data_IF_561281335607
#
_entry.id   IF_561281335607
#
_cell.length_a   1.000
_cell.length_b   1.000
_cell.length_c   1.000
_cell.angle_alpha   90.00
_cell.angle_beta   90.00
_cell.angle_gamma   90.00
#
_symmetry.space_group_name_H-M   'P 1'
#
loop_
_entity.id
_entity.type
_entity.pdbx_description
1 polymer ?
#
# COMPACT_ATOMS: atom_id res chain seq x y z
N UNK A 1 16.33 20.17 -1.64
CA UNK A 1 14.83 20.38 -1.96
C UNK A 1 14.38 19.01 -1.60
N UNK A 2 13.38 19.06 -1.36
CA UNK A 2 12.71 17.63 -0.55
C UNK A 2 11.90 16.94 -1.22
N UNK A 3 12.45 16.86 -2.07
CA UNK A 3 11.85 15.81 -3.84
C UNK A 3 10.56 14.99 -3.09
N UNK A 4 10.25 15.13 -2.17
CA UNK A 4 9.16 14.02 -1.59
C UNK A 4 7.67 15.02 -1.24
N UNK A 5 8.30 16.02 -1.24
CA UNK A 5 7.11 17.58 -1.28
C UNK A 5 6.74 17.87 -2.96
N UNK A 6 5.41 18.12 -2.52
CA UNK A 6 4.19 18.22 -3.74
C UNK A 6 4.45 20.07 -4.06
N UNK A 7 4.94 20.69 -3.27
CA UNK A 7 5.34 21.78 -3.71
C UNK A 7 6.71 22.18 -4.29
N UNK A 8 7.23 20.43 -4.35
CA UNK A 8 9.01 21.15 -5.27
C UNK A 8 8.34 20.05 -6.44
N UNK A 9 7.39 19.88 -6.85
CA UNK A 9 7.21 19.25 -7.64
C UNK A 9 6.32 19.96 -9.13
N UNK A 10 7.33 20.33 -10.17
CA UNK A 10 6.61 21.06 -11.39
C UNK A 10 5.03 20.37 -11.94
N UNK A 11 5.31 18.91 -11.87
CA UNK A 11 3.84 18.01 -12.39
C UNK A 11 3.11 17.98 -11.48
N UNK A 12 2.91 19.04 -10.18
CA UNK A 12 1.43 18.99 -9.15
C UNK A 12 1.31 19.91 -8.88
N UNK A 13 2.19 20.67 -9.37
CA UNK A 13 1.73 22.36 -8.51
C UNK A 13 0.57 22.63 -9.29
N UNK A 14 -0.47 22.52 -10.40
CA UNK A 14 -1.68 22.61 -10.56
C UNK A 14 -2.40 21.74 -9.84
N UNK A 15 -2.48 20.59 -9.49
CA UNK A 15 -3.08 19.83 -8.21
C UNK A 15 -3.10 20.38 -7.06
N UNK A 16 -1.68 20.97 -6.91
CA UNK A 16 -1.88 21.27 -5.15
C UNK A 16 -2.12 22.90 -5.21
N UNK A 17 -2.16 23.72 -6.18
CA UNK A 17 -3.01 25.30 -6.54
C UNK A 17 -4.29 24.70 -6.42
N UNK A 18 -5.02 23.89 -6.84
CA UNK A 18 -6.23 23.30 -6.81
C UNK A 18 -6.58 23.25 -5.56
N UNK A 19 -6.26 22.21 -4.42
CA UNK A 19 -6.16 21.73 -3.58
C UNK A 19 -6.14 22.78 -2.15
N UNK A 20 -4.95 23.69 -2.65
CA UNK A 20 -4.92 24.96 -1.78
C UNK A 20 -6.12 25.90 -1.48
N UNK A 21 -6.63 25.90 -2.74
CA UNK A 21 -7.65 26.69 -3.20
C UNK A 21 -8.50 26.66 -2.73
N UNK A 22 -9.53 25.27 -2.12
CA UNK A 22 -10.14 24.50 -1.55
C UNK A 22 -10.38 25.21 0.12
N UNK A 23 -9.39 25.31 0.66
CA UNK A 23 -8.83 25.97 2.15
C UNK A 23 -9.74 27.16 2.61
N UNK A 24 -10.64 27.21 3.18
CA UNK A 24 -11.36 28.45 3.88
C UNK A 24 -10.47 29.53 4.37
N UNK A 25 -9.15 29.06 4.99
CA UNK A 25 -8.16 30.36 5.14
C UNK A 25 -6.90 29.81 4.21
N UNK A 26 -6.83 30.85 3.29
CA UNK A 26 -4.93 31.46 2.53
C UNK A 26 -3.93 30.74 3.56
N UNK A 27 -3.78 31.22 5.06
CA UNK A 27 -2.81 31.12 5.79
C UNK A 27 -2.70 29.78 6.55
N UNK A 28 -3.57 29.28 6.70
CA UNK A 28 -4.13 27.72 6.96
C UNK A 28 -3.31 26.57 5.45
N UNK A 29 -3.69 27.26 4.50
CA UNK A 29 -3.11 26.61 3.65
C UNK A 29 -1.92 26.45 2.60
N UNK A 30 -1.27 27.97 3.31
CA UNK A 30 0.11 28.10 3.14
C UNK A 30 1.18 27.02 3.94
N UNK A 31 0.56 26.93 5.50
CA UNK A 31 0.95 25.89 6.41
C UNK A 31 0.96 24.56 5.56
N UNK A 32 0.00 24.24 5.75
CA UNK A 32 -0.15 23.01 5.20
C UNK A 32 0.25 21.67 4.12
N UNK A 33 0.77 23.97 3.17
CA UNK A 33 1.21 22.66 1.91
C UNK A 33 2.87 22.04 2.07
N UNK A 34 3.63 22.25 3.53
CA UNK A 34 4.24 22.04 3.92
C UNK A 34 4.45 20.13 4.17
N UNK A 35 3.07 19.79 4.64
CA UNK A 35 2.66 18.63 4.64
C UNK A 35 2.15 17.65 3.42
N UNK A 36 2.05 18.26 2.28
CA UNK A 36 1.28 18.01 1.09
C UNK A 36 2.34 17.43 0.39
N UNK A 37 2.71 15.75 0.36
CA UNK A 37 3.50 14.23 -0.29
C UNK A 37 3.25 15.15 -1.67
N UNK A 38 4.58 14.80 -2.59
CA UNK A 38 4.49 14.34 -4.17
C UNK A 38 3.89 12.78 -3.83
N UNK A 39 3.06 12.16 -4.32
CA UNK A 39 3.19 10.74 -4.57
C UNK A 39 2.42 10.39 -6.15
N UNK A 40 2.62 9.19 -6.19
CA UNK A 40 1.95 8.24 -7.14
C UNK A 40 0.90 7.18 -7.11
N UNK A 41 -0.36 7.50 -7.44
CA UNK A 41 -1.72 7.03 -7.54
C UNK A 41 -1.43 6.14 -8.65
N UNK A 42 -1.76 4.61 -8.01
CA UNK A 42 -1.96 3.55 -8.66
C UNK A 42 -3.48 3.22 -9.18
N UNK A 43 -3.57 2.92 -10.31
CA UNK A 43 -5.03 2.53 -10.73
C UNK A 43 -4.93 1.46 -11.65
N UNK A 44 -6.33 0.73 -11.90
CA UNK A 44 -6.28 -0.59 -12.50
C UNK A 44 -6.47 -0.15 -13.58
N UNK A 45 -5.77 -0.62 -14.90
CA UNK A 45 -6.01 -0.44 -16.33
C UNK A 45 -6.73 -1.15 -16.74
N UNK A 46 -6.61 -2.91 -16.42
CA UNK A 46 -7.27 -4.05 -17.17
C UNK A 46 -7.01 -5.11 -16.28
N UNK A 47 -7.97 -6.06 -16.00
CA UNK A 47 -7.43 -8.23 -15.52
C UNK A 47 -6.37 -8.22 -15.81
N UNK A 48 -5.23 -8.67 -15.16
CA UNK A 48 -4.04 -9.40 -15.97
C UNK A 48 -5.00 -10.87 -16.37
N UNK A 49 -3.87 -11.09 -17.85
CA UNK A 49 -3.84 -11.67 -18.50
C UNK A 49 -2.52 -12.79 -18.80
N UNK A 50 -1.71 -12.10 -17.72
CA UNK A 50 0.06 -12.80 -17.61
C UNK A 50 0.42 -12.63 -19.28
N UNK A 51 0.04 -12.00 -20.56
CA UNK A 51 0.73 -11.58 -22.02
C UNK A 51 1.63 -11.16 -21.45
N UNK A 52 1.83 -9.76 -20.61
CA UNK A 52 3.10 -8.92 -21.33
C UNK A 52 4.06 -9.40 -19.58
N UNK A 53 5.71 -9.61 -19.62
CA UNK A 53 6.21 -9.45 -18.13
C UNK A 53 7.10 -8.14 -17.77
N UNK A 54 6.91 -7.82 -16.68
CA UNK A 54 7.22 -6.86 -16.16
C UNK A 54 6.53 -6.20 -15.99
N UNK A 55 5.32 -5.72 -16.59
CA UNK A 55 4.36 -4.86 -16.28
C UNK A 55 3.95 -4.74 -14.62
N UNK A 56 3.45 -3.57 -14.33
CA UNK A 56 2.64 -3.35 -13.05
C UNK A 56 1.67 -4.05 -13.02
N UNK A 57 1.58 -4.65 -11.48
CA UNK A 57 0.22 -5.38 -11.21
C UNK A 57 0.11 -5.65 -9.59
N UNK A 58 -1.19 -5.54 -9.52
CA UNK A 58 -1.67 -5.83 -7.97
C UNK A 58 -2.26 -7.45 -8.12
N UNK A 59 -1.56 -8.13 -7.03
CA UNK A 59 -2.15 -9.43 -6.68
C UNK A 59 -1.96 -10.41 -7.95
N UNK A 60 -1.90 -11.38 -7.93
CA UNK A 60 -2.22 -12.85 -8.85
C UNK A 60 -0.33 -13.35 -8.50
N UNK A 61 0.21 -13.68 -9.51
CA UNK A 61 1.82 -14.38 -9.47
C UNK A 61 2.84 -13.04 -10.00
N UNK A 62 4.14 -12.80 -9.36
CA UNK A 62 5.09 -12.19 -9.68
C UNK A 62 5.74 -12.53 -11.38
N UNK A 63 6.31 -11.45 -11.78
CA UNK A 63 7.16 -12.00 -12.55
C UNK A 63 8.95 -12.34 -12.29
N UNK A 64 9.35 -13.16 -11.88
CA UNK A 64 10.42 -13.61 -11.41
C UNK A 64 11.60 -13.66 -12.20
N UNK A 65 12.51 -13.34 -12.23
CA UNK A 65 14.24 -13.33 -12.24
C UNK A 65 14.24 -15.24 -13.02
N UNK A 66 14.80 -15.12 -13.76
CA UNK A 66 15.10 -16.60 -14.11
C UNK A 66 16.05 -17.38 -13.29
N UNK A 67 15.82 -18.49 -12.68
CA UNK A 67 16.59 -19.17 -11.64
C UNK A 67 16.60 -18.65 -10.35
N UNK A 68 15.79 -17.52 -9.78
CA UNK A 68 15.16 -16.98 -8.79
C UNK A 68 13.77 -18.34 -8.40
N UNK A 69 14.18 -18.92 -7.23
CA UNK A 69 12.79 -19.57 -6.40
C UNK A 69 12.04 -18.46 -5.91
N UNK A 70 10.33 -19.25 -5.81
CA UNK A 70 9.94 -18.19 -5.26
C UNK A 70 9.96 -17.89 -4.04
N UNK A 71 9.45 -16.37 -3.77
CA UNK A 71 10.09 -16.31 -2.13
C UNK A 71 9.73 -16.96 -0.79
N UNK A 72 10.45 -17.76 -0.05
CA UNK A 72 9.64 -18.33 1.42
C UNK A 72 9.89 -17.90 2.48
N UNK A 73 8.96 -18.24 3.80
CA UNK A 73 9.92 -18.18 5.08
C UNK A 73 9.92 -19.77 5.63
N UNK A 74 11.00 -19.40 5.96
CA UNK A 74 11.34 -20.56 7.04
C UNK A 74 11.34 -20.53 8.32
N UNK A 75 10.34 -21.43 8.72
CA UNK A 75 9.47 -21.83 10.03
C UNK A 75 9.64 -22.53 10.75
N UNK A 76 10.45 -22.79 11.70
CA UNK A 76 10.62 -23.83 12.53
C UNK A 76 9.12 -24.43 13.16
N UNK A 77 9.60 -26.04 13.09
CA UNK A 77 8.31 -26.83 13.81
C UNK A 77 7.78 -26.16 15.11
N UNK A 78 8.20 -25.78 16.16
CA UNK A 78 7.50 -25.02 16.98
C UNK A 78 7.20 -23.82 17.11
N UNK A 79 7.60 -23.18 16.51
CA UNK A 79 6.66 -21.31 16.03
C UNK A 79 5.69 -22.04 15.06
N UNK A 80 5.68 -22.93 14.36
CA UNK A 80 4.51 -23.53 13.53
C UNK A 80 3.46 -23.90 14.18
N UNK A 81 3.89 -24.71 15.11
CA UNK A 81 2.81 -25.87 16.68
C UNK A 81 2.24 -24.01 17.03
N UNK A 82 2.85 -23.24 17.63
CA UNK A 82 3.23 -21.89 18.66
C UNK A 82 1.76 -21.40 17.56
N UNK A 83 1.97 -21.26 16.40
CA UNK A 83 1.20 -20.50 15.44
C UNK A 83 -0.21 -20.60 15.21
N UNK A 84 -0.71 -22.55 14.98
CA UNK A 84 -1.70 -22.84 15.26
C UNK A 84 -2.35 -23.31 16.93
N UNK A 85 -1.60 -22.99 17.73
CA UNK A 85 -2.43 -22.79 19.02
C UNK A 85 -3.49 -21.79 19.06
N UNK A 86 -2.21 -20.52 18.84
CA UNK A 86 -3.02 -19.49 18.78
C UNK A 86 -4.01 -19.04 17.61
N UNK A 87 -4.27 -19.64 16.94
CA UNK A 87 -5.24 -19.35 16.06
C UNK A 87 -6.63 -20.35 15.94
N UNK A 88 -6.15 -21.66 16.35
CA UNK A 88 -7.18 -22.59 16.62
C UNK A 88 -7.75 -22.72 17.87
N UNK A 89 -6.87 -22.40 19.22
CA UNK A 89 -7.11 -22.35 20.46
C UNK A 89 -7.31 -23.44 20.91
N UNK A 90 -6.13 -24.54 20.35
CA UNK A 90 -5.85 -26.08 20.38
C UNK A 90 -5.10 -25.87 21.60
N UNK A 91 -4.97 -27.02 22.03
CA UNK A 91 -3.82 -27.38 23.32
C UNK A 91 -2.70 -27.42 22.76
N UNK A 92 -1.23 -27.96 22.85
CA UNK A 92 -0.41 -27.94 22.31
C UNK A 92 -0.04 -29.49 22.34
N UNK A 93 -0.76 -29.78 23.28
CA UNK A 93 -0.71 -31.53 23.59
C UNK A 93 -1.67 -32.62 22.45
N UNK A 94 -2.84 -31.27 22.43
CA UNK A 94 -4.02 -31.89 21.58
C UNK A 94 -3.12 -31.51 19.99
N UNK A 95 -2.61 -30.94 19.48
CA UNK A 95 -1.88 -30.28 18.06
C UNK A 95 -1.07 -31.36 18.15
N UNK A 96 -0.19 -32.00 18.89
CA UNK A 96 1.17 -33.42 18.75
C UNK A 96 0.37 -34.44 18.44
N UNK A 97 -0.52 -35.04 19.33
CA UNK A 97 -1.13 -36.21 19.74
C UNK A 97 -2.00 -36.16 18.44
N UNK A 98 -2.69 -35.45 17.74
CA UNK A 98 -3.40 -35.63 16.55
C UNK A 98 -2.37 -34.99 15.03
N UNK A 99 -1.43 -33.99 15.65
CA UNK A 99 -0.30 -33.80 13.90
C UNK A 99 0.02 -35.23 13.56
N UNK A 100 -0.10 -35.88 12.91
CA UNK A 100 0.74 -36.58 12.06
C UNK A 100 1.23 -36.12 10.67
N UNK A 101 2.52 -36.72 10.64
CA UNK A 101 3.27 -36.42 9.47
C UNK A 101 2.97 -36.90 7.95
N UNK A 102 1.92 -37.82 8.07
CA UNK A 102 1.50 -38.03 7.27
C UNK A 102 -0.09 -37.69 6.81
N UNK A 103 -0.82 -36.57 8.12
CA UNK A 103 -2.00 -36.13 7.44
C UNK A 103 -2.47 -36.10 6.24
N UNK A 104 -2.23 -36.52 4.93
CA UNK A 104 -2.74 -36.87 3.86
C UNK A 104 -4.52 -36.52 3.35
N UNK A 105 -5.09 -37.07 4.32
CA UNK A 105 -6.84 -37.64 4.09
C UNK A 105 -7.49 -37.40 5.02
N UNK A 106 -7.64 -36.55 5.70
CA UNK A 106 -8.85 -36.03 6.23
C UNK A 106 -9.51 -34.62 6.17
N UNK A 107 -10.70 -35.08 5.58
CA UNK A 107 -11.75 -34.11 4.60
C UNK A 107 -12.20 -32.90 5.86
N UNK A 108 -11.63 -32.45 7.20
CA UNK A 108 -12.11 -31.98 8.08
C UNK A 108 -11.50 -30.76 8.13
N UNK A 109 -9.98 -30.48 8.00
CA UNK A 109 -9.08 -29.79 7.45
C UNK A 109 -7.89 -29.44 6.95
N UNK A 110 -8.69 -28.81 5.55
CA UNK A 110 -7.26 -28.05 4.71
C UNK A 110 -6.10 -27.56 4.73
N UNK A 111 -5.51 -27.22 5.95
CA UNK A 111 -4.84 -26.35 6.27
C UNK A 111 -3.38 -26.99 6.62
N UNK A 112 -3.78 -27.93 7.01
CA UNK A 112 -2.49 -28.57 7.41
C UNK A 112 -1.29 -29.23 7.25
N UNK A 113 -1.76 -29.44 5.15
CA UNK A 113 -1.38 -30.03 4.60
C UNK A 113 -0.31 -29.40 3.77
N UNK A 114 -0.52 -27.71 3.82
CA UNK A 114 0.21 -26.90 3.00
C UNK A 114 1.98 -26.92 2.43
N UNK A 115 2.79 -27.15 3.75
CA UNK A 115 3.47 -26.48 3.52
C UNK A 115 4.76 -27.77 3.46
N UNK A 116 5.45 -27.39 2.78
CA UNK A 116 6.91 -28.34 2.39
C UNK A 116 7.90 -28.18 3.41
N UNK A 117 8.15 -29.79 4.20
CA UNK A 117 9.15 -30.18 5.24
C UNK A 117 10.46 -29.63 4.27
N UNK A 118 11.51 -28.96 5.35
CA UNK A 118 12.83 -28.94 4.40
C UNK A 118 14.12 -29.30 5.45
N UNK A 119 14.04 -30.86 5.47
CA UNK A 119 14.94 -31.52 6.37
C UNK A 119 16.67 -30.78 6.59
N UNK A 120 17.12 -30.47 5.44
CA UNK A 120 18.59 -29.33 5.84
C UNK A 120 18.17 -28.29 6.52
N UNK A 121 17.44 -27.08 6.86
CA UNK A 121 16.72 -26.05 7.03
C UNK A 121 16.16 -26.25 8.49
N UNK A 122 15.75 -28.05 8.55
CA UNK A 122 14.87 -28.28 10.12
C UNK A 122 13.55 -26.93 10.40
N UNK A 123 13.16 -26.78 8.89
CA UNK A 123 11.92 -25.67 9.08
C UNK A 123 11.09 -26.21 8.21
N UNK A 124 9.79 -25.81 7.84
CA UNK A 124 8.54 -25.74 6.87
C UNK A 124 8.90 -24.20 6.02
N UNK A 125 8.97 -24.93 4.91
CA UNK A 125 8.70 -23.56 3.44
C UNK A 125 7.60 -23.45 3.76
N UNK A 126 6.99 -21.95 4.04
CA UNK A 126 5.83 -21.44 3.70
C UNK A 126 5.89 -20.19 2.91
N UNK A 127 5.45 -20.23 1.29
CA UNK A 127 5.62 -19.22 0.45
C UNK A 127 4.67 -17.62 1.08
N UNK A 128 5.73 -16.66 0.21
CA UNK A 128 5.38 -15.00 1.38
C UNK A 128 3.68 -15.26 -0.02
N UNK A 129 3.28 -14.47 0.70
CA UNK A 129 1.86 -14.09 -0.42
C UNK A 129 2.35 -12.88 -1.13
N UNK A 130 1.80 -12.98 -2.63
CA UNK A 130 2.47 -11.98 -3.47
C UNK A 130 1.10 -11.31 -3.50
N UNK A 131 1.75 -9.77 -3.08
CA UNK A 131 1.27 -8.48 -2.93
C UNK A 131 1.09 -7.46 -4.47
N UNK A 132 2.16 -7.04 -5.08
CA UNK A 132 2.45 -6.54 -6.32
C UNK A 132 3.93 -6.22 -6.69
N UNK A 133 3.69 -5.80 -7.78
CA UNK A 133 4.87 -6.25 -9.28
C UNK A 133 4.47 -4.59 -9.48
N UNK A 134 5.59 -3.31 -9.13
CA UNK A 134 5.72 -2.14 -9.99
C UNK A 134 6.78 -1.95 -10.87
N UNK A 135 6.87 -1.53 -11.91
CA UNK A 135 7.71 -1.21 -12.86
C UNK A 135 8.13 0.01 -12.45
N UNK A 136 9.48 0.32 -11.96
CA UNK A 136 9.67 1.86 -12.14
C UNK A 136 9.82 2.09 -13.25
N UNK A 137 10.23 1.85 -14.32
CA UNK A 137 10.25 2.58 -15.91
C UNK A 137 9.11 3.35 -15.96
N UNK A 138 8.03 2.66 -15.66
CA UNK A 138 6.81 3.30 -15.92
C UNK A 138 6.44 4.57 -15.03
N UNK A 139 6.72 4.51 -13.75
CA UNK A 139 6.79 5.67 -12.78
C UNK A 139 7.37 6.61 -13.08
N UNK A 140 8.75 7.00 -13.89
CA UNK A 140 10.17 7.47 -13.98
C UNK A 140 9.85 8.69 -13.77
N UNK A 141 8.69 9.18 -15.04
CA UNK A 141 7.88 10.36 -15.56
C UNK A 141 7.17 11.36 -14.69
N UNK A 142 7.20 10.44 -13.24
CA UNK A 142 6.28 10.86 -12.22
C UNK A 142 6.72 11.44 -10.91
N UNK A 143 7.76 10.73 -10.49
CA UNK A 143 8.74 11.00 -9.09
C UNK A 143 10.07 10.79 -9.75
N UNK A 144 11.26 11.06 -8.93
CA UNK A 144 12.58 10.69 -8.85
C UNK A 144 13.25 10.43 -8.01
N UNK A 145 12.54 9.30 -6.61
CA UNK A 145 12.88 8.92 -5.91
C UNK A 145 12.86 7.50 -6.04
N UNK A 146 12.36 6.89 -6.32
CA UNK A 146 12.27 5.30 -6.76
C UNK A 146 13.76 5.17 -7.54
N UNK A 147 14.01 3.81 -7.94
CA UNK A 147 14.85 3.54 -8.97
C UNK A 147 14.14 3.91 -10.54
N UNK A 148 15.08 4.31 -11.61
CA UNK A 148 14.28 4.77 -12.98
C UNK A 148 14.08 3.83 -13.43
N UNK A 149 14.66 2.54 -13.44
CA UNK A 149 14.48 1.17 -14.27
C UNK A 149 14.49 0.05 -13.45
N UNK A 150 14.30 -1.04 -13.60
CA UNK A 150 13.69 -2.54 -12.84
C UNK A 150 12.22 -2.02 -12.30
N UNK A 151 12.24 -3.44 -11.47
CA UNK A 151 10.76 -3.56 -10.72
C UNK A 151 11.37 -3.79 -8.89
N UNK A 152 10.57 -3.76 -8.43
CA UNK A 152 10.10 -3.72 -7.05
C UNK A 152 8.62 -4.36 -7.00
N UNK A 153 9.22 -6.05 -5.86
CA UNK A 153 8.29 -6.77 -5.82
C UNK A 153 7.54 -6.99 -4.47
N UNK A 154 6.67 -6.79 -3.76
CA UNK A 154 6.13 -6.55 -2.69
C UNK A 154 5.72 -8.16 -2.32
N UNK A 155 6.53 -8.55 -1.16
CA UNK A 155 5.57 -9.71 -1.04
C UNK A 155 5.12 -9.93 1.33
N UNK A 156 4.31 -10.39 1.32
CA UNK A 156 3.96 -10.47 2.97
C UNK A 156 3.80 -12.06 3.52
N UNK A 157 4.65 -12.37 4.02
CA UNK A 157 4.76 -13.50 5.30
C UNK A 157 3.30 -13.87 5.46
N UNK A 158 2.47 -14.77 5.43
CA UNK A 158 1.41 -14.80 5.88
C UNK A 158 1.18 -16.56 6.42
N UNK A 159 1.97 -16.84 7.33
CA UNK A 159 1.87 -17.77 8.04
C UNK A 159 1.91 -17.72 9.24
N UNK A 160 1.49 -16.96 10.01
CA UNK A 160 0.84 -16.79 11.47
C UNK A 160 -0.40 -15.42 11.34
N UNK A 161 -1.32 -15.76 12.15
CA UNK A 161 -2.53 -14.68 12.45
C UNK A 161 -1.97 -13.77 13.11
N UNK A 162 -0.68 -13.38 13.38
CA UNK A 162 0.32 -12.65 14.22
C UNK A 162 -0.51 -10.83 13.81
N UNK A 163 -0.44 -10.09 14.56
CA UNK A 163 -0.51 -8.67 14.76
C UNK A 163 1.06 -8.34 13.51
N UNK A 164 1.95 -8.88 14.36
CA UNK A 164 3.36 -8.60 13.34
C UNK A 164 3.12 -8.78 12.18
N UNK A 165 2.99 -8.11 11.48
CA UNK A 165 3.23 -8.08 9.97
C UNK A 165 4.60 -8.06 9.35
N UNK A 166 5.15 -9.20 8.57
CA UNK A 166 6.63 -8.98 7.91
C UNK A 166 6.56 -8.99 6.63
N UNK A 167 6.98 -7.59 5.72
CA UNK A 167 6.38 -7.25 4.68
C UNK A 167 8.17 -7.44 4.08
N UNK A 168 7.92 -8.21 2.84
CA UNK A 168 9.37 -7.85 1.91
C UNK A 168 9.42 -7.81 0.70
N UNK A 169 10.64 -6.69 0.24
CA UNK A 169 10.90 -5.90 -1.18
C UNK A 169 11.96 -6.64 -1.50
N UNK A 170 11.49 -6.74 -3.02
CA UNK A 170 12.63 -7.44 -3.95
C UNK A 170 13.01 -6.48 -4.72
N UNK A 171 14.23 -6.19 -5.48
CA UNK A 171 14.08 -5.08 -6.52
C UNK A 171 14.92 -5.98 -7.62
N UNK A 172 14.25 -6.03 -8.51
CA UNK A 172 14.64 -6.42 -9.95
C UNK A 172 15.04 -5.46 -10.89
N UNK A 173 16.33 -5.64 -11.09
CA UNK A 173 17.38 -4.90 -11.87
C UNK A 173 16.53 -4.62 -13.51
N UNK A 174 16.94 -3.80 -14.31
CA UNK A 174 16.19 -4.07 -15.82
C UNK A 174 17.22 -4.50 -16.78
N UNK A 175 16.46 -5.21 -17.70
CA UNK A 175 17.16 -6.51 -18.67
C UNK A 175 17.46 -8.05 -17.70
N UNK A 176 17.08 -8.12 -16.69
CA UNK A 176 17.03 -9.43 -16.36
C UNK A 176 16.08 -10.06 -16.96
N UNK A 177 16.07 -11.30 -17.63
CA UNK A 177 15.19 -12.22 -17.87
C UNK A 177 14.14 -12.53 -16.96
N UNK A 178 12.91 -13.07 -17.26
CA UNK A 178 11.96 -13.06 -16.02
C UNK A 178 11.16 -14.53 -17.18
N UNK A 179 10.83 -14.83 -15.59
CA UNK A 179 9.92 -15.80 -16.09
C UNK A 179 8.43 -15.63 -15.53
N UNK A 180 7.15 -15.63 -16.32
CA UNK A 180 5.97 -15.71 -15.59
C UNK A 180 5.89 -16.66 -14.57
N UNK A 181 4.99 -15.69 -13.45
CA UNK A 181 5.11 -17.01 -11.87
C UNK A 181 3.88 -18.18 -12.31
N UNK A 182 3.19 -17.90 -13.74
CA UNK A 182 2.38 -19.03 -14.02
C UNK A 182 3.15 -20.23 -14.58
N UNK A 183 4.41 -19.63 -14.57
CA UNK A 183 5.37 -20.79 -15.09
C UNK A 183 6.00 -21.66 -14.10
N UNK A 184 5.52 -21.18 -12.89
CA UNK A 184 6.51 -21.92 -11.51
C UNK A 184 5.12 -22.99 -11.04
N UNK A 185 5.87 -24.44 -11.73
CA UNK A 185 5.33 -25.27 -11.57
C UNK A 185 4.93 -26.09 -10.39
N UNK A 186 3.55 -25.89 -9.83
CA UNK A 186 2.93 -26.87 -8.41
C UNK A 186 3.19 -26.21 -7.57
N UNK A 187 2.71 -24.87 -7.58
CA UNK A 187 3.19 -24.19 -6.18
C UNK A 187 1.77 -25.14 -5.36
N UNK A 188 2.32 -25.56 -4.12
CA UNK A 188 1.24 -26.42 -3.48
C UNK A 188 0.38 -25.50 -2.43
N UNK A 189 -0.34 -24.67 -3.55
CA UNK A 189 -0.48 -23.68 -2.75
C UNK A 189 -2.39 -23.93 -2.43
N UNK A 190 -2.80 -23.50 -1.15
CA UNK A 190 -4.04 -23.26 -0.85
C UNK A 190 -4.39 -22.15 -1.69
N UNK A 191 -5.68 -22.25 -2.86
CA UNK A 191 -6.03 -20.76 -3.40
C UNK A 191 -6.09 -19.94 -2.38
N UNK A 192 -6.41 -20.06 -1.34
CA UNK A 192 -6.66 -18.97 0.06
C UNK A 192 -5.55 -18.46 -0.05
N UNK A 193 -4.17 -18.74 -0.03
CA UNK A 193 -2.69 -18.01 0.35
C UNK A 193 -1.87 -17.11 -0.70
N UNK A 194 -2.72 -17.76 -2.05
CA UNK A 194 -2.19 -16.66 -3.09
C UNK A 194 -2.80 -16.00 -4.18
N UNK A 195 -3.97 -16.44 -3.43
CA UNK A 195 -5.01 -15.29 -4.03
C UNK A 195 -5.67 -14.81 -3.21
N UNK A 196 -5.17 -13.76 -3.32
CA UNK A 196 -5.44 -12.42 -2.33
C UNK A 196 -6.82 -12.50 -2.19
N UNK A 197 -7.04 -13.18 -0.82
CA UNK A 197 -8.74 -13.33 -0.42
C UNK A 197 -9.54 -12.16 -0.69
N UNK A 198 -8.90 -10.73 -0.66
CA UNK A 198 -9.15 -9.76 -0.80
C UNK A 198 -9.27 -9.01 -2.21
N UNK A 199 -9.14 -10.02 -3.43
CA UNK A 199 -9.05 -9.46 -4.43
C UNK A 199 -9.40 -11.03 -5.34
N UNK A 200 -10.65 -10.96 -5.92
CA UNK A 200 -10.71 -12.23 -6.76
C UNK A 200 -10.14 -12.51 -8.23
N UNK A 201 -9.57 -11.37 -8.85
CA UNK A 201 -9.10 -10.74 -9.94
C UNK A 201 -7.34 -10.13 -9.78
N UNK A 202 -6.26 -10.62 -10.35
CA UNK A 202 -5.36 -9.45 -10.45
C UNK A 202 -4.85 -8.27 -11.20
N UNK A 203 -4.77 -7.50 -11.18
CA UNK A 203 -5.06 -6.37 -12.20
C UNK A 203 -3.44 -5.91 -12.69
N UNK A 204 -3.46 -5.46 -13.74
CA UNK A 204 -2.51 -4.37 -13.90
C UNK A 204 -2.87 -2.64 -14.24
N UNK A 205 -1.86 -2.13 -13.16
CA UNK A 205 -1.29 -0.91 -12.68
C UNK A 205 -0.74 0.32 -13.83
N UNK A 206 -1.70 1.26 -13.73
CA UNK A 206 -1.02 2.40 -14.47
C UNK A 206 -0.80 3.70 -13.53
N UNK A 207 0.09 4.19 -13.43
CA UNK A 207 0.30 5.21 -12.58
C UNK A 207 0.10 6.85 -12.93
N UNK A 208 -0.47 7.11 -11.88
CA UNK A 208 -0.65 9.05 -12.11
C UNK A 208 0.02 9.49 -11.18
N UNK A 209 0.80 11.08 -11.69
CA UNK A 209 1.06 11.58 -10.55
C UNK A 209 -0.40 12.27 -9.63
N UNK A 210 0.27 12.15 -8.21
CA UNK A 210 -1.14 12.43 -7.68
C UNK A 210 -0.34 13.47 -6.05
N UNK A 211 -0.91 13.60 -5.17
CA UNK A 211 -0.81 14.15 -4.00
C UNK A 211 -1.43 13.72 -2.53
N UNK A 212 -0.73 13.62 -1.64
CA UNK A 212 -1.29 13.04 -0.54
C UNK A 212 -0.94 14.38 0.86
N UNK A 213 -2.15 13.97 1.91
CA UNK A 213 -2.29 15.38 2.50
C UNK A 213 -2.17 14.05 4.28
N UNK A 214 -1.28 14.70 4.79
CA UNK A 214 -1.39 14.56 6.27
C UNK A 214 -2.41 14.60 6.86
N UNK A 215 -3.52 14.01 7.84
CA UNK A 215 -4.49 14.37 8.49
C UNK A 215 -4.12 15.36 9.29
N UNK A 216 -4.74 16.35 9.62
CA UNK A 216 -4.26 17.79 10.38
C UNK A 216 -4.22 17.54 11.38
N UNK A 217 -4.85 16.10 12.76
CA UNK A 217 -4.74 15.85 13.99
C UNK A 217 -3.65 15.15 13.66
N UNK A 218 -3.03 14.71 12.80
CA UNK A 218 -1.53 13.46 13.19
C UNK A 218 -0.32 14.80 12.78
N UNK A 219 -0.71 15.88 12.93
CA UNK A 219 0.43 17.24 12.75
C UNK A 219 0.57 16.91 14.36
N UNK A 220 -0.33 17.41 15.41
CA UNK A 220 -0.84 17.37 16.28
C UNK A 220 -0.39 16.01 17.06
N UNK A 221 -0.65 14.79 16.59
CA UNK A 221 0.04 13.39 17.55
C UNK A 221 1.58 14.18 17.85
N UNK A 222 1.98 12.77 18.53
CA UNK A 222 3.46 12.82 18.65
C UNK A 222 4.37 12.26 17.98
N UNK A 223 4.48 13.11 17.13
CA UNK A 223 5.29 13.07 15.62
C UNK A 223 6.19 14.14 15.72
N UNK A 224 7.07 14.79 16.76
CA UNK A 224 7.79 15.71 16.91
C UNK A 224 8.71 16.19 15.57
N UNK A 225 8.80 15.48 14.45
CA UNK A 225 9.05 15.91 12.99
C UNK A 225 7.89 16.98 12.29
N UNK A 226 6.44 16.88 12.32
CA UNK A 226 5.63 17.11 11.87
C UNK A 226 5.47 18.22 12.65
N UNK A 227 5.48 18.26 13.94
CA UNK A 227 5.52 19.52 14.64
C UNK A 227 6.66 20.40 14.35
N UNK A 228 8.06 20.12 14.20
CA UNK A 228 8.75 20.75 13.82
C UNK A 228 8.56 21.39 12.38
N UNK A 229 8.27 20.59 11.63
CA UNK A 229 7.77 21.53 10.27
C UNK A 229 7.03 22.82 9.89
N UNK A 230 5.79 22.39 10.87
CA UNK A 230 4.58 23.03 11.13
C UNK A 230 5.17 24.34 11.74
N UNK A 231 6.20 23.73 13.13
CA UNK A 231 6.64 25.50 13.54
C UNK A 231 7.07 25.76 12.84
N UNK A 232 8.64 25.68 11.84
CA UNK A 232 8.95 26.33 11.16
C UNK A 232 8.51 27.39 10.22
N UNK A 233 7.16 27.36 9.38
CA UNK A 233 6.21 27.65 8.78
C UNK A 233 5.56 28.70 9.17
N UNK A 234 5.11 28.31 10.56
CA UNK A 234 4.38 29.41 11.55
C UNK A 234 5.54 30.45 11.96
N UNK A 235 6.68 29.80 12.25
CA UNK A 235 7.23 31.47 12.81
C UNK A 235 7.97 32.30 11.38
N UNK A 236 7.32 31.84 9.96
CA UNK A 236 7.35 32.95 9.37
C UNK A 236 5.98 33.89 9.21
N UNK A 237 5.09 33.21 9.91
CA UNK A 237 4.04 34.25 10.12
C UNK A 237 3.82 35.07 10.82
N UNK A 238 3.19 36.39 10.68
CA UNK A 238 3.16 37.63 11.87
C UNK A 238 2.53 36.93 13.12
N UNK A 239 2.55 37.11 14.25
CA UNK A 239 2.15 36.54 15.77
C UNK A 239 0.16 36.37 15.31
N UNK A 240 -0.24 37.24 15.14
CA UNK A 240 -1.72 37.10 15.22
C UNK A 240 -2.32 35.93 14.03
N UNK A 241 -1.00 35.37 12.97
CA UNK A 241 -1.50 34.76 12.25
C UNK A 241 -1.21 33.20 12.65
N UNK A 242 -0.13 33.51 13.70
CA UNK A 242 0.60 32.03 14.22
C UNK A 242 -0.55 31.38 15.38
N UNK A 243 -1.30 32.77 16.15
CA UNK A 243 -1.91 32.26 16.83
C UNK A 243 -3.45 31.44 15.77
N UNK A 244 -4.07 32.34 15.02
CA UNK A 244 -5.52 31.37 13.81
C UNK A 244 -5.13 29.83 13.50
N UNK A 245 -3.81 29.92 13.04
CA UNK A 245 -3.08 28.78 12.48
C UNK A 245 -3.18 27.33 13.29
N UNK A 246 -2.38 27.67 14.61
CA UNK A 246 -2.33 26.62 15.89
C UNK A 246 -3.78 26.35 16.89
N UNK A 247 -4.66 27.53 16.85
CA UNK A 247 -5.89 27.26 16.83
C UNK A 247 -6.89 26.63 15.85
N UNK A 248 -6.75 26.72 14.51
CA UNK A 248 -6.94 25.83 13.94
C UNK A 248 -7.08 23.97 13.96
N UNK A 249 -5.26 23.87 14.03
CA UNK A 249 -4.85 22.82 13.69
C UNK A 249 -5.34 22.10 15.40
N UNK A 250 -5.91 23.20 16.09
CA UNK A 250 -6.27 22.21 17.80
C UNK A 250 -7.53 21.76 17.56
N UNK A 251 -8.37 22.30 17.24
CA UNK A 251 -9.42 21.84 16.61
C UNK A 251 -9.29 20.52 15.27
N UNK A 252 -9.78 19.09 15.97
CA UNK A 252 -10.21 18.01 15.58
C UNK A 252 -10.99 18.19 14.87
N UNK A 253 -11.15 18.69 13.77
CA UNK A 253 -12.35 19.03 12.90
C UNK A 253 -11.84 18.21 11.46
N UNK A 254 -13.00 17.24 11.22
CA UNK A 254 -12.94 17.02 10.05
C UNK A 254 -12.98 17.55 8.71
N UNK A 255 -13.96 18.87 9.26
CA UNK A 255 -14.18 19.87 7.86
C UNK A 255 -12.56 20.58 7.62
N UNK A 256 -11.32 20.18 8.27
CA UNK A 256 -10.21 20.54 7.17
C UNK A 256 -9.62 19.73 6.47
N UNK A 257 -10.46 18.85 6.31
CA UNK A 257 -9.71 18.15 5.18
C UNK A 257 -10.41 18.42 3.54
N UNK A 258 -9.91 19.00 2.73
CA UNK A 258 -10.43 19.18 1.22
C UNK A 258 -11.06 18.22 0.87
N UNK A 259 -12.64 18.64 0.29
CA UNK A 259 -13.37 17.82 -0.26
C UNK A 259 -13.26 16.91 -1.13
N UNK A 260 -12.06 16.87 -1.94
CA UNK A 260 -11.76 15.98 -3.10
C UNK A 260 -11.27 14.59 -2.56
N UNK A 261 -10.93 14.71 -1.44
CA UNK A 261 -9.88 14.12 -0.80
C UNK A 261 -10.50 12.36 -0.32
N UNK A 262 -11.88 12.45 -0.36
CA UNK A 262 -12.14 11.63 0.83
C UNK A 262 -13.96 11.17 0.03
N UNK A 263 -14.28 11.75 -0.95
CA UNK A 263 -15.48 11.40 -1.62
C UNK A 263 -15.67 10.44 -2.47
N UNK A 264 -15.10 9.05 -2.32
CA UNK A 264 -15.22 7.71 -2.19
C UNK A 264 -14.42 6.96 -1.44
N UNK A 265 -14.93 6.35 -1.03
CA UNK A 265 -14.50 5.38 0.16
C UNK A 265 -15.04 3.52 -0.15
N UNK A 266 -13.91 3.03 -0.19
CA UNK A 266 -14.03 1.75 0.25
C UNK A 266 -14.72 1.22 -1.11
N UNK A 267 -15.86 0.58 -1.19
CA UNK A 267 -16.57 -0.08 -1.61
C UNK A 267 -16.22 0.81 -3.48
N UNK A 268 -16.61 2.29 -3.00
CA UNK A 268 -16.84 2.44 -4.41
C UNK A 268 -15.35 2.72 -4.65
N UNK A 269 -14.27 2.77 -4.35
CA UNK A 269 -13.05 2.60 -5.35
C UNK A 269 -12.69 1.13 -5.66
N UNK A 270 -13.35 0.35 -4.99
CA UNK A 270 -13.27 -1.20 -5.14
C UNK A 270 -14.41 -1.13 -6.56
N UNK A 271 -15.56 -0.93 -6.57
CA UNK A 271 -16.68 -1.06 -7.92
C UNK A 271 -15.78 -0.21 -9.12
N UNK A 272 -14.95 0.89 -8.88
CA UNK A 272 -14.47 1.44 -10.23
C UNK A 272 -12.92 0.74 -10.14
N UNK A 273 -13.00 0.12 -9.63
CA UNK A 273 -11.30 -0.86 -9.81
C UNK A 273 -11.73 -1.89 -10.99
N UNK A 274 -13.03 -2.90 -10.61
CA UNK A 274 -13.51 -3.92 -11.00
C UNK A 274 -14.08 -3.49 -12.84
N UNK A 275 -14.33 -2.52 -13.23
CA UNK A 275 -14.13 -1.55 -14.41
C UNK A 275 -13.28 -0.87 -14.90
N UNK A 276 -12.53 -0.87 -14.20
CA UNK A 276 -11.21 -0.47 -14.74
C UNK A 276 -10.85 1.56 -15.07
N UNK A 277 -11.73 1.71 -14.06
CA UNK A 277 -11.98 2.61 -14.39
C UNK A 277 -10.19 4.02 -13.77
N UNK A 278 -9.91 5.03 -14.36
CA UNK A 278 -9.18 6.51 -14.09
C UNK A 278 -9.60 7.84 -14.01
N UNK A 279 -9.22 8.36 -12.83
CA UNK A 279 -9.66 9.84 -13.46
C UNK A 279 -9.34 10.45 -14.88
N UNK A 280 -10.33 11.02 -15.05
CA UNK A 280 -9.85 12.15 -16.03
C UNK A 280 -10.46 11.21 -17.02
N UNK A 281 -10.84 9.83 -17.14
CA UNK A 281 -11.27 9.07 -18.38
C UNK A 281 -12.77 9.66 -18.44
N UNK A 282 -13.22 9.61 -19.69
CA UNK A 282 -14.78 9.97 -20.06
C UNK A 282 -15.45 9.08 -19.92
N UNK A 283 -16.55 9.01 -18.84
CA UNK A 283 -17.27 8.31 -18.55
C UNK A 283 -18.53 8.18 -19.45
N UNK A 284 -18.47 6.79 -20.78
CA UNK A 284 -19.48 7.05 -21.64
C UNK A 284 -21.09 6.26 -21.11
N UNK A 285 -21.98 6.89 -21.85
CA UNK A 285 -23.33 6.25 -21.41
C UNK A 285 -23.68 5.15 -21.45
N UNK A 286 -22.42 4.55 -22.72
CA UNK A 286 -23.19 3.31 -22.57
C UNK A 286 -22.08 2.09 -21.55
N UNK A 287 -20.94 2.63 -20.69
CA UNK A 287 -20.38 1.86 -19.49
C UNK A 287 -21.56 2.46 -18.09
N UNK A 288 -21.90 3.32 -18.21
CA UNK A 288 -22.38 3.99 -17.10
C UNK A 288 -23.85 3.06 -17.20
N UNK A 289 -24.79 2.25 -18.39
CA UNK A 289 -25.82 1.75 -18.18
C UNK A 289 -25.34 0.58 -18.40
N UNK A 290 -24.56 0.06 -18.43
CA UNK A 290 -23.78 -1.58 -18.14
C UNK A 290 -23.53 -1.84 -16.82
N UNK A 291 -23.49 -0.79 -15.70
CA UNK A 291 -22.49 -0.75 -14.59
C UNK A 291 -23.90 -0.81 -13.86
N UNK A 292 -23.77 -1.91 -13.04
CA UNK A 292 -24.54 -1.83 -11.60
C UNK A 292 -24.17 -0.89 -10.46
N UNK A 293 -23.95 0.48 -10.27
CA UNK A 293 -23.06 1.20 -9.64
C UNK A 293 -24.12 1.29 -8.16
N UNK A 294 -23.50 0.59 -7.11
CA UNK A 294 -23.57 0.75 -5.48
C UNK A 294 -22.61 1.18 -4.80
N UNK A 295 -22.33 2.15 -3.76
CA UNK A 295 -23.50 2.78 -3.35
C UNK A 295 -24.59 3.67 -4.18
N UNK A 296 -25.33 4.21 -3.63
CA UNK A 296 -26.27 5.61 -4.43
C UNK A 296 -25.68 6.78 -4.26
N UNK A 297 -24.25 6.61 -3.52
CA UNK A 297 -23.13 8.04 -3.29
C UNK A 297 -22.89 8.01 -4.50
N UNK A 298 -22.29 7.18 -5.28
CA UNK A 298 -21.52 7.05 -6.93
C UNK A 298 -22.47 7.97 -7.88
N UNK A 299 -23.47 7.62 -7.70
CA UNK A 299 -24.86 7.97 -8.89
C UNK A 299 -24.42 9.65 -8.86
N UNK A 300 -24.38 10.48 -7.22
CA UNK A 300 -24.40 11.67 -7.35
C UNK A 300 -22.71 12.34 -7.95
N UNK A 301 -22.05 11.77 -7.70
CA UNK A 301 -20.60 11.69 -8.14
C UNK A 301 -19.94 11.96 -9.55
N UNK A 302 -20.84 10.47 -10.09
CA UNK A 302 -20.20 10.51 -11.63
C UNK A 302 -21.42 10.73 -12.46
N UNK A 303 -21.00 11.48 -13.56
CA UNK A 303 -21.40 12.11 -15.12
C UNK A 303 -21.17 11.50 -15.75
N UNK A 304 -22.47 10.76 -16.82
CA UNK A 304 -22.18 10.67 -18.11
C UNK A 304 -21.71 11.18 -19.00
N UNK A 305 -20.98 11.05 -19.64
CA UNK A 305 -19.97 12.27 -21.22
C UNK A 305 -19.51 13.15 -20.22
N UNK A 306 -18.99 13.32 -19.18
CA UNK A 306 -18.00 13.48 -18.52
C UNK A 306 -16.50 13.18 -18.02
N UNK A 307 -15.39 13.56 -18.09
CA UNK A 307 -14.22 13.31 -17.49
C UNK A 307 -14.95 12.55 -15.41
N UNK A 308 -14.34 11.59 -15.65
CA UNK A 308 -14.46 10.90 -13.94
C UNK A 308 -13.44 11.94 -13.33
N UNK A 309 -14.03 12.80 -11.75
CA UNK A 309 -13.24 13.25 -10.68
C UNK A 309 -11.80 12.79 -10.50
N UNK A 310 -11.00 13.38 -9.44
CA UNK A 310 -10.14 12.94 -8.90
C UNK A 310 -10.36 12.27 -8.03
N UNK A 311 -9.76 11.01 -7.85
CA UNK A 311 -10.00 9.91 -6.49
C UNK A 311 -9.08 9.54 -5.88
N UNK A 312 -8.64 8.55 -5.21
CA UNK A 312 -7.62 7.77 -4.56
C UNK A 312 -7.64 6.84 -4.61
N UNK A 313 -6.19 6.36 -6.00
CA UNK A 313 -5.81 5.06 -6.45
C UNK A 313 -6.09 4.03 -5.45
N UNK A 314 -6.12 2.51 -6.17
CA UNK A 314 -6.06 1.51 -5.19
C UNK A 314 -4.63 1.22 -4.47
N UNK A 315 -3.38 1.63 -4.73
CA UNK A 315 -2.52 2.02 -4.08
C UNK A 315 -1.72 3.02 -4.82
N UNK A 316 -0.76 3.32 -3.78
CA UNK A 316 0.22 4.56 -4.16
C UNK A 316 1.44 4.42 -3.74
N UNK A 317 2.61 4.55 -4.27
CA UNK A 317 3.98 4.95 -3.76
C UNK A 317 4.16 6.40 -3.26
N UNK A 318 4.71 6.43 -2.02
CA UNK A 318 5.29 7.90 -1.30
C UNK A 318 4.02 8.68 -0.73
N UNK A 319 3.20 7.17 -0.39
CA UNK A 319 1.54 7.44 0.54
C UNK A 319 1.98 7.98 1.43
N UNK A 320 0.98 8.15 2.30
CA UNK A 320 0.66 8.47 3.77
C UNK A 320 -0.40 7.45 4.59
N UNK A 321 -0.21 7.40 5.44
CA UNK A 321 -0.93 6.21 6.55
C UNK A 321 -1.50 7.14 7.39
N UNK A 322 -3.21 6.45 7.31
CA UNK A 322 -4.14 6.81 7.89
C UNK A 322 -4.45 6.11 9.43
N UNK A 323 -3.12 6.10 10.36
CA UNK A 323 -3.48 5.13 11.31
C UNK A 323 -4.21 6.32 12.56
N UNK A 324 -5.46 5.91 13.17
CA UNK A 324 -5.92 6.48 14.07
C UNK A 324 -5.55 6.25 15.74
N UNK A 325 -4.27 5.85 15.57
CA UNK A 325 -3.23 5.89 17.11
C UNK A 325 -1.89 6.67 16.16
N UNK A 326 -0.69 6.79 15.30
CA UNK A 326 -0.03 7.00 15.39
C UNK A 326 0.26 6.86 13.73
N UNK A 327 1.15 7.65 12.71
CA UNK A 327 1.68 7.47 11.70
C UNK A 327 2.60 6.35 11.70
N UNK A 328 2.63 5.81 10.40
CA UNK A 328 3.17 4.62 10.51
C UNK A 328 4.73 4.21 10.29
N UNK A 329 5.16 5.81 9.79
CA UNK A 329 6.65 6.17 9.73
C UNK A 329 7.41 6.14 11.06
N UNK A 330 6.29 6.66 12.46
CA UNK A 330 7.07 6.95 13.30
C UNK A 330 6.99 4.86 14.19
N UNK A 331 5.87 4.19 13.87
CA UNK A 331 6.04 2.66 14.21
C UNK A 331 7.72 2.09 13.27
N UNK A 332 7.76 2.59 12.24
CA UNK A 332 9.23 2.08 11.27
C UNK A 332 10.14 2.77 12.58
N UNK A 333 9.82 3.56 12.55
CA UNK A 333 11.27 4.45 13.20
C UNK A 333 11.68 3.61 14.83
N UNK A 334 10.34 3.93 15.23
CA UNK A 334 10.60 3.20 17.02
C UNK A 334 10.99 1.45 16.75
N UNK A 335 10.61 1.07 15.80
CA UNK A 335 11.27 -0.83 15.55
C UNK A 335 12.43 -1.10 14.47
N UNK A 336 12.91 0.19 14.02
CA UNK A 336 14.14 -0.36 13.15
C UNK A 336 14.74 1.09 13.60
N UNK A 337 14.69 1.78 14.69
CA UNK A 337 15.30 2.86 14.68
C UNK A 337 15.45 4.32 13.91
N UNK A 338 16.51 5.46 14.42
CA UNK A 338 16.48 6.70 13.20
C UNK A 338 15.22 7.58 13.99
N UNK A 339 15.39 8.42 12.99
CA UNK A 339 13.83 9.78 13.12
C UNK A 339 12.40 9.18 12.18
N UNK A 340 11.59 9.27 12.69
CA UNK A 340 10.36 9.07 11.55
C UNK A 340 10.17 9.86 10.30
N UNK A 341 11.00 11.13 9.99
CA UNK A 341 11.47 11.82 9.07
C UNK A 341 12.11 11.19 8.08
N UNK A 342 12.86 10.35 8.30
CA UNK A 342 13.50 9.55 7.52
C UNK A 342 12.90 8.63 6.98
N UNK A 343 12.18 7.99 6.80
CA UNK A 343 11.02 7.06 6.61
C UNK A 343 9.73 7.43 5.69
N UNK A 344 9.56 7.01 4.75
CA UNK A 344 8.55 7.00 4.01
C UNK A 344 7.95 5.80 3.68
N UNK A 345 6.37 5.79 3.60
CA UNK A 345 5.63 4.90 2.80
C UNK A 345 5.79 4.55 1.59
N UNK A 346 6.53 3.25 1.10
CA UNK A 346 6.96 3.22 0.06
C UNK A 346 6.20 3.04 -0.82
N UNK A 347 4.88 1.88 -0.57
CA UNK A 347 4.23 1.50 -1.01
C UNK A 347 2.74 1.28 -0.14
N UNK A 348 1.58 1.66 -0.26
CA UNK A 348 0.44 1.66 0.30
C UNK A 348 -0.72 0.69 -0.78
N UNK A 349 -1.44 0.13 -0.23
CA UNK A 349 -2.40 -0.59 -1.04
C UNK A 349 -3.18 -0.67 0.01
N UNK A 350 -4.60 -0.98 -0.67
CA UNK A 350 -5.86 -1.10 -0.41
C UNK A 350 -5.85 -3.09 -0.08
N UNK A 351 -5.95 -3.62 0.92
CA UNK A 351 -5.43 -4.88 1.08
C UNK A 351 -6.56 -5.82 1.36
N UNK A 352 -8.12 -4.98 1.77
CA UNK A 352 -9.11 -5.55 2.21
C UNK A 352 -10.39 -5.26 1.91
N UNK A 353 -11.93 -6.16 1.32
CA UNK A 353 -12.94 -5.44 0.88
C UNK A 353 -13.35 -4.54 2.31
N UNK A 354 -13.03 -4.46 3.33
CA UNK A 354 -13.25 -3.81 4.40
C UNK A 354 -12.05 -1.91 4.42
N UNK A 355 -11.51 -2.26 3.48
CA UNK A 355 -10.58 -1.28 2.97
C UNK A 355 -9.29 -0.97 4.11
N UNK A 356 -8.81 -2.07 4.46
CA UNK A 356 -7.67 -1.94 5.46
C UNK A 356 -6.78 -1.73 4.58
N UNK A 357 -5.40 -0.92 5.09
CA UNK A 357 -4.36 -0.40 4.43
C UNK A 357 -3.27 -1.02 4.54
N UNK A 358 -2.57 -1.93 3.76
CA UNK A 358 -1.33 -2.13 4.26
C UNK A 358 -0.13 -1.77 3.37
N UNK A 359 0.91 -0.70 4.93
CA UNK A 359 1.86 -0.52 3.96
C UNK A 359 3.25 -0.47 3.81
N UNK A 360 4.10 -0.61 3.01
CA UNK A 360 5.10 -0.76 3.12
C UNK A 360 6.12 0.26 3.46
N UNK A 361 6.83 0.45 4.55
CA UNK A 361 7.86 1.46 4.61
C UNK A 361 9.67 1.00 4.80
N UNK A 362 10.10 2.30 4.50
CA UNK A 362 11.35 2.47 4.49
C UNK A 362 11.63 3.54 4.85
N UNK A 363 13.10 3.94 4.85
CA UNK A 363 14.21 4.62 5.32
C UNK A 363 14.79 5.00 3.93
N UNK A 364 14.51 6.15 3.52
CA UNK A 364 14.95 7.11 2.48
C UNK A 364 16.52 7.19 1.75
N UNK A 365 17.22 6.43 3.01
CA UNK A 365 18.78 6.35 2.60
C UNK A 365 18.98 4.68 2.23
N UNK A 366 18.32 3.83 2.40
CA UNK A 366 18.31 2.62 2.44
C UNK A 366 17.59 2.98 0.87
N UNK A 367 16.40 3.29 0.24
CA UNK A 367 15.46 3.58 -0.78
C UNK A 367 16.86 4.26 -2.26
N UNK A 368 17.53 5.10 -1.52
CA UNK A 368 18.28 5.89 -2.34
C UNK A 368 19.74 5.39 -2.78
N UNK A 369 19.86 3.75 -1.84
CA UNK A 369 20.86 2.75 -1.76
C UNK A 369 20.38 1.63 -2.80
N UNK A 370 19.52 2.02 -2.85
CA UNK A 370 18.54 0.55 -3.30
C UNK A 370 18.68 -0.54 -2.84
N UNK A 371 18.92 -0.76 -1.62
CA UNK A 371 18.65 -1.55 -0.19
C UNK A 371 17.25 -1.59 0.02
N UNK A 372 16.28 -2.90 -0.06
CA UNK A 372 15.03 -3.19 0.11
C UNK A 372 15.30 -3.99 1.23
N UNK A 373 16.58 -4.65 2.32
CA UNK A 373 16.29 -5.49 3.19
C UNK A 373 16.06 -4.93 4.50
N UNK A 374 15.35 -3.46 4.41
CA UNK A 374 15.04 -3.08 5.27
C UNK A 374 13.47 -2.24 5.60
N UNK A 375 12.83 -3.34 5.48
CA UNK A 375 11.05 -2.75 5.55
C UNK A 375 10.12 -3.04 6.63
N UNK A 376 9.50 -2.18 6.71
CA UNK A 376 8.34 -2.07 8.22
C UNK A 376 7.11 -2.62 7.51
N UNK A 377 6.16 -2.94 7.99
CA UNK A 377 5.02 -3.03 7.78
C UNK A 377 3.71 -3.30 8.22
N UNK A 378 3.02 -2.56 8.11
CA UNK A 378 1.70 -2.60 9.18
C UNK A 378 0.61 -2.51 8.42
N UNK A 379 -0.63 -2.79 9.01
CA UNK A 379 -2.22 -2.64 8.48
C UNK A 379 -2.52 -1.06 9.44
N UNK A 380 -3.91 -0.38 8.90
CA UNK A 380 -4.25 0.91 8.79
C UNK A 380 -5.30 0.73 8.18
N UNK A 381 -6.52 1.70 8.92
CA UNK A 381 -7.87 1.56 8.99
C UNK A 381 -8.39 3.01 9.35
#
# INVERSE_FOLDING_TARGET
>A
MDMLLAENSPIRQQLLEQKLAQFKDPHLAHTLSAFIRSSVDLYPSAIEDYAQLGNSRLGGLPDLPVGMDYPVTLVGREEMLDGYVESFGHTREFINEHWREDWQDDWETDEAHLWDWDEAAQAFRVPMQFIAQINCSDLKAFQSYLPREGRLLFFLERWRFSEMLRGHVYYVAEGQQLNSGKAIAELKFDDAVCANYEYEAAYQLQGIASIKMIAPDMINSDNPHLVKLAKARLQALPEPQQAMVLEALAVVDDELAPEWQDQLKGYELIQLNEHGFIPGQILTQSQWANTEWQPSSLQSLLVPEQPLPYYNGIASINGHGDSRYKAPELHAAAELGGNAEDYLVLFKVVYSEHSMQLNFIIHRDDLALGKFDRIYCIYDY
#
